data_IF_285025511702
#
_entry.id   IF_285025511702
#
_cell.length_a   1.000
_cell.length_b   1.000
_cell.length_c   1.000
_cell.angle_alpha   90.00
_cell.angle_beta   90.00
_cell.angle_gamma   90.00
#
_symmetry.space_group_name_H-M   'P 1'
#
loop_
_entity.id
_entity.type
_entity.pdbx_description
1 polymer ?
#
# COMPACT_ATOMS: atom_id res chain seq x y z
N UNK A 1 -61.03 -5.57 9.02
CA UNK A 1 -61.43 -4.44 9.02
C UNK A 1 -60.06 -3.71 7.83
N UNK A 2 -60.26 -3.69 6.86
CA UNK A 2 -60.53 -2.58 5.58
C UNK A 2 -59.64 -1.13 5.79
N UNK A 3 -58.22 -1.38 4.95
CA UNK A 3 -58.38 -0.99 3.82
C UNK A 3 -57.65 -1.69 2.55
N UNK A 4 -58.03 -1.38 1.51
CA UNK A 4 -57.17 -2.27 0.16
C UNK A 4 -57.07 -0.94 -0.78
N UNK A 5 -56.00 -0.73 -1.68
CA UNK A 5 -56.07 -0.29 -3.22
C UNK A 5 -56.84 1.28 -2.97
N UNK A 6 -55.55 1.86 -3.56
CA UNK A 6 -55.74 2.86 -5.10
C UNK A 6 -54.92 2.83 -5.90
N UNK A 7 -54.23 2.00 -6.80
CA UNK A 7 -53.55 2.86 -8.13
C UNK A 7 -54.66 3.16 -9.01
N UNK A 8 -54.44 4.26 -10.07
CA UNK A 8 -54.95 4.47 -11.28
C UNK A 8 -54.29 6.27 -10.90
N UNK A 9 -53.31 6.50 -12.27
CA UNK A 9 -53.55 6.68 -13.98
C UNK A 9 -54.21 7.67 -14.34
N UNK A 10 -53.39 9.03 -15.19
CA UNK A 10 -53.38 8.50 -16.45
C UNK A 10 -52.53 10.10 -16.85
N UNK A 11 -51.54 10.00 -17.17
CA UNK A 11 -51.51 9.84 -19.03
C UNK A 11 -51.48 11.19 -20.13
N UNK A 12 -50.97 11.14 -21.22
CA UNK A 12 -51.37 11.53 -22.24
C UNK A 12 -50.75 13.04 -22.47
N UNK A 13 -49.54 13.04 -23.92
CA UNK A 13 -50.04 13.58 -24.97
C UNK A 13 -49.74 14.89 -25.17
N UNK A 14 -48.73 14.86 -26.46
CA UNK A 14 -48.45 13.83 -27.98
C UNK A 14 -46.97 14.57 -28.20
N UNK A 15 -46.51 13.82 -28.96
CA UNK A 15 -46.33 13.37 -30.14
C UNK A 15 -46.31 14.43 -31.66
N UNK A 16 -45.64 14.10 -32.61
CA UNK A 16 -44.72 14.21 -33.36
C UNK A 16 -44.68 14.99 -34.79
N UNK A 17 -43.69 14.96 -35.45
CA UNK A 17 -44.20 15.58 -36.99
C UNK A 17 -43.52 16.62 -37.49
N UNK A 18 -42.96 16.92 -38.81
CA UNK A 18 -42.67 17.71 -39.68
C UNK A 18 -40.93 18.29 -39.51
N UNK A 19 -40.15 17.92 -40.33
CA UNK A 19 -39.84 17.96 -41.63
C UNK A 19 -39.26 17.55 -42.59
N UNK A 20 -39.46 16.55 -43.22
CA UNK A 20 -38.22 16.07 -44.31
C UNK A 20 -38.31 17.27 -45.39
N UNK A 21 -36.90 17.03 -46.14
CA UNK A 21 -36.45 17.51 -46.95
C UNK A 21 -35.34 18.28 -47.74
N UNK A 22 -34.81 17.72 -48.83
CA UNK A 22 -34.45 16.56 -49.75
C UNK A 22 -33.26 17.32 -50.40
N UNK A 23 -32.37 15.90 -51.16
CA UNK A 23 -32.73 15.94 -52.32
C UNK A 23 -31.03 15.68 -52.83
N UNK A 24 -30.76 14.36 -53.66
CA UNK A 24 -30.40 14.25 -54.75
C UNK A 24 -29.26 14.14 -55.40
N UNK A 25 -28.70 13.01 -55.56
CA UNK A 25 -27.90 12.45 -57.02
C UNK A 25 -27.05 13.66 -58.01
N UNK A 26 -25.83 12.89 -57.53
CA UNK A 26 -24.92 12.64 -59.31
C UNK A 26 -24.50 13.39 -60.11
N UNK A 27 -23.69 13.27 -61.23
CA UNK A 27 -22.10 12.55 -61.08
C UNK A 27 -21.75 13.16 -62.41
N UNK A 28 -20.19 12.78 -62.91
CA UNK A 28 -19.45 13.04 -63.62
C UNK A 28 -17.66 13.13 -63.42
N UNK A 29 -16.53 12.65 -64.30
CA UNK A 29 -16.53 11.80 -65.22
C UNK A 29 -15.42 11.48 -65.64
N UNK A 30 -14.78 10.28 -66.43
CA UNK A 30 -13.70 9.64 -66.21
C UNK A 30 -12.57 10.01 -66.61
N UNK A 31 -11.24 10.23 -66.51
CA UNK A 31 -10.64 8.77 -67.85
C UNK A 31 -8.92 8.95 -67.70
N UNK A 32 -8.15 8.31 -68.41
CA UNK A 32 -7.32 7.15 -67.73
C UNK A 32 -5.63 6.98 -68.47
N UNK A 33 -5.41 6.37 -67.24
CA UNK A 33 -3.76 5.62 -67.38
C UNK A 33 -2.39 6.76 -68.64
N UNK A 34 -1.04 6.16 -68.05
CA UNK A 34 -0.34 4.95 -67.62
C UNK A 34 1.12 5.22 -67.03
N UNK A 35 1.38 4.47 -66.63
CA UNK A 35 3.12 4.90 -66.72
C UNK A 35 4.11 4.76 -65.34
N UNK A 36 4.41 2.92 -65.27
CA UNK A 36 5.77 2.81 -64.36
C UNK A 36 6.75 2.36 -65.37
N UNK A 37 7.69 2.67 -64.46
CA UNK A 37 8.86 1.91 -64.74
C UNK A 37 9.99 1.18 -63.18
N UNK A 38 9.88 0.17 -63.34
CA UNK A 38 11.08 -0.74 -62.22
C UNK A 38 11.96 0.06 -62.08
N UNK A 39 12.45 -0.01 -61.44
CA UNK A 39 14.48 -0.25 -60.60
C UNK A 39 14.47 -1.02 -59.22
N UNK A 40 14.77 -2.02 -59.54
CA UNK A 40 15.91 -2.74 -58.32
C UNK A 40 15.00 -2.77 -57.00
N UNK A 41 15.36 -4.62 -56.61
CA UNK A 41 15.63 -5.23 -55.95
C UNK A 41 16.66 -4.86 -55.19
N UNK A 42 17.49 -4.39 -54.41
CA UNK A 42 18.18 -5.05 -53.41
C UNK A 42 18.47 -5.74 -52.16
N UNK A 43 18.82 -6.76 -52.02
CA UNK A 43 18.82 -7.49 -50.95
C UNK A 43 19.77 -7.02 -49.53
N UNK A 44 18.97 -6.75 -48.67
CA UNK A 44 20.36 -6.33 -47.37
C UNK A 44 19.49 -6.10 -46.17
N UNK A 45 19.34 -7.19 -45.42
CA UNK A 45 19.35 -7.35 -44.18
C UNK A 45 18.11 -6.63 -43.17
N UNK A 46 17.13 -7.40 -43.12
CA UNK A 46 15.97 -6.72 -42.03
C UNK A 46 16.20 -8.52 -41.18
N UNK A 47 17.40 -8.54 -40.88
CA UNK A 47 17.52 -9.10 -39.84
C UNK A 47 18.35 -8.89 -38.65
N UNK A 48 17.89 -8.19 -37.77
CA UNK A 48 18.52 -7.61 -36.61
C UNK A 48 17.88 -6.79 -35.91
N UNK A 49 17.22 -7.01 -34.17
CA UNK A 49 16.25 -5.89 -33.09
C UNK A 49 14.83 -6.26 -33.74
N UNK A 50 14.81 -7.67 -33.14
CA UNK A 50 13.30 -8.10 -32.90
C UNK A 50 14.06 -8.79 -31.36
N UNK A 51 14.51 -8.65 -30.82
CA UNK A 51 15.12 -9.59 -29.81
C UNK A 51 15.39 -8.34 -28.77
N UNK A 52 15.06 -7.36 -28.34
CA UNK A 52 15.41 -6.12 -27.23
C UNK A 52 14.51 -5.85 -26.49
N UNK A 53 13.18 -6.44 -26.71
CA UNK A 53 12.01 -6.18 -25.40
C UNK A 53 11.71 -7.05 -24.48
N UNK A 54 12.38 -8.13 -24.06
CA UNK A 54 11.92 -9.11 -23.07
C UNK A 54 13.03 -8.44 -21.51
N UNK A 55 14.06 -7.77 -21.61
CA UNK A 55 13.77 -7.39 -20.31
C UNK A 55 13.25 -6.49 -19.74
N UNK A 56 12.43 -6.43 -19.85
CA UNK A 56 11.30 -5.41 -18.86
C UNK A 56 11.62 -5.08 -17.06
N UNK A 57 12.89 -4.67 -17.12
CA UNK A 57 12.83 -4.49 -15.96
C UNK A 57 12.46 -3.48 -15.62
N UNK A 58 12.39 -3.00 -14.02
CA UNK A 58 11.77 -2.12 -12.80
C UNK A 58 12.67 -1.09 -13.28
N UNK A 59 11.82 0.60 -13.01
CA UNK A 59 12.70 1.87 -13.45
C UNK A 59 14.21 1.75 -12.51
N UNK A 60 14.87 2.62 -13.20
CA UNK A 60 16.64 2.44 -12.56
C UNK A 60 16.40 3.15 -11.40
N UNK A 61 17.15 2.78 -10.35
CA UNK A 61 17.37 3.72 -9.08
C UNK A 61 17.91 4.87 -8.76
N UNK A 62 17.26 5.60 -8.64
CA UNK A 62 17.59 7.45 -8.86
C UNK A 62 18.45 7.82 -8.27
N UNK A 63 19.02 8.11 -8.60
CA UNK A 63 20.40 8.85 -8.50
C UNK A 63 20.41 10.49 -7.08
N UNK A 64 19.15 11.23 -7.38
CA UNK A 64 18.17 11.93 -6.59
C UNK A 64 16.69 11.88 -6.05
N UNK A 65 16.60 12.34 -5.08
CA UNK A 65 15.12 12.72 -4.51
C UNK A 65 14.26 13.20 -5.57
N UNK A 66 13.41 12.42 -6.34
CA UNK A 66 13.06 13.10 -7.68
C UNK A 66 11.83 13.94 -7.15
N UNK A 67 10.94 15.05 -7.75
CA UNK A 67 10.17 15.34 -7.95
C UNK A 67 8.60 14.62 -7.64
N UNK A 68 8.81 13.37 -8.47
CA UNK A 68 7.31 12.60 -8.55
C UNK A 68 7.92 11.94 -7.09
N UNK A 69 9.07 11.54 -6.73
CA UNK A 69 8.87 10.64 -5.72
C UNK A 69 8.17 11.12 -4.45
N UNK A 70 8.87 12.83 -4.16
CA UNK A 70 8.44 13.71 -2.98
C UNK A 70 7.10 13.66 -2.76
N UNK A 71 6.36 13.91 -4.33
CA UNK A 71 4.96 13.81 -4.65
C UNK A 71 3.97 12.69 -3.89
N UNK A 72 4.84 11.48 -4.48
CA UNK A 72 4.39 10.09 -4.13
C UNK A 72 4.18 10.00 -2.56
N UNK A 73 5.37 10.04 -2.09
CA UNK A 73 5.33 9.89 -0.64
C UNK A 73 4.44 10.70 0.43
N UNK A 74 4.77 11.88 -0.07
CA UNK A 74 4.00 12.91 0.94
C UNK A 74 2.78 13.65 0.57
N UNK A 75 1.97 13.40 -0.86
CA UNK A 75 1.07 13.56 -1.09
C UNK A 75 0.00 12.34 -1.30
N UNK A 76 0.41 10.99 -2.00
CA UNK A 76 -0.27 10.21 -2.17
C UNK A 76 -0.51 9.15 -0.86
N UNK A 77 0.66 9.40 0.02
CA UNK A 77 1.62 8.19 0.97
C UNK A 77 0.81 8.57 2.19
N UNK A 78 1.58 10.52 2.45
CA UNK A 78 0.60 11.30 3.53
C UNK A 78 -0.29 11.40 4.01
N UNK A 79 -0.81 12.37 2.49
CA UNK A 79 -2.12 12.99 3.07
C UNK A 79 -3.35 12.82 2.19
N UNK A 80 -3.55 11.42 1.38
CA UNK A 80 -3.97 10.42 1.19
C UNK A 80 -4.50 9.10 2.23
N UNK A 81 -2.94 8.94 2.83
CA UNK A 81 -3.16 7.49 4.11
C UNK A 81 -3.59 8.15 4.71
N UNK A 82 -3.36 9.41 5.38
CA UNK A 82 -4.21 10.31 6.58
C UNK A 82 -5.73 10.18 6.20
N UNK A 83 -6.11 10.96 5.06
CA UNK A 83 -7.52 11.07 4.53
C UNK A 83 -8.39 9.37 4.81
N UNK A 84 -7.58 8.11 4.14
CA UNK A 84 -7.37 6.97 4.35
C UNK A 84 -7.88 6.06 5.58
N UNK A 85 -6.99 6.47 6.84
CA UNK A 85 -6.66 5.80 7.65
C UNK A 85 -7.59 6.80 8.65
N UNK A 86 -7.78 8.04 8.96
CA UNK A 86 -8.82 8.47 9.43
C UNK A 86 -10.47 8.24 9.10
N UNK A 87 -10.50 7.69 7.99
CA UNK A 87 -11.77 7.40 7.53
C UNK A 87 -12.36 6.15 7.97
N UNK A 88 -11.55 5.10 8.02
CA UNK A 88 -11.68 3.84 8.51
C UNK A 88 -11.82 3.59 9.74
N UNK A 89 -10.91 4.29 11.02
CA UNK A 89 -10.65 4.58 11.95
C UNK A 89 -12.37 5.47 12.62
N UNK A 90 -12.62 6.57 12.02
CA UNK A 90 -13.97 7.03 12.24
C UNK A 90 -14.89 5.84 11.82
N UNK A 91 -15.19 5.06 10.90
CA UNK A 91 -16.09 4.02 10.56
C UNK A 91 -16.09 3.29 11.33
N UNK A 92 -15.15 2.51 12.18
CA UNK A 92 -15.00 1.73 12.57
C UNK A 92 -15.58 2.52 14.14
N UNK A 93 -15.41 3.39 14.67
CA UNK A 93 -15.73 3.96 16.26
C UNK A 93 -17.52 4.12 16.17
N UNK A 94 -17.89 4.86 14.81
CA UNK A 94 -18.85 5.26 14.68
C UNK A 94 -19.79 3.81 14.91
N UNK A 95 -19.55 2.18 14.32
CA UNK A 95 -20.24 1.43 13.96
C UNK A 95 -19.92 1.28 15.64
N UNK A 96 -18.86 1.09 16.38
CA UNK A 96 -18.84 0.20 17.37
C UNK A 96 -19.73 1.10 18.70
N UNK A 97 -19.32 2.81 18.72
CA UNK A 97 -20.21 3.52 19.66
C UNK A 97 -21.42 3.70 19.11
N UNK A 98 -22.17 3.60 18.43
CA UNK A 98 -23.67 3.67 18.18
C UNK A 98 -24.42 2.44 18.14
N UNK A 99 -23.50 1.24 18.11
CA UNK A 99 -24.27 -0.18 18.33
C UNK A 99 -24.20 -0.72 19.81
N UNK A 100 -23.57 -0.14 20.56
CA UNK A 100 -23.76 -0.48 21.60
C UNK A 100 -24.77 -0.32 22.88
N UNK A 101 -24.96 -1.04 23.74
CA UNK A 101 -25.49 -0.41 24.74
C UNK A 101 -25.20 0.69 25.67
N UNK A 102 -25.19 1.91 25.53
CA UNK A 102 -24.38 3.06 25.69
C UNK A 102 -24.99 3.82 27.05
N UNK A 103 -26.32 3.33 27.37
CA UNK A 103 -27.00 3.83 28.71
C UNK A 103 -26.86 2.62 29.62
N UNK A 104 -26.51 1.48 29.52
CA UNK A 104 -26.50 0.68 30.11
C UNK A 104 -24.69 0.41 30.84
N UNK A 105 -23.81 0.91 29.61
CA UNK A 105 -22.17 0.72 29.20
C UNK A 105 -21.87 2.26 28.86
N UNK A 106 -21.71 3.30 29.29
CA UNK A 106 -21.39 4.70 29.00
C UNK A 106 -19.90 4.44 28.16
N UNK A 107 -19.53 5.31 27.36
CA UNK A 107 -18.12 5.27 26.86
C UNK A 107 -17.68 6.17 27.66
N UNK A 108 -16.27 5.16 28.28
CA UNK A 108 -15.07 5.66 29.48
C UNK A 108 -13.98 5.70 29.01
N UNK A 109 -13.51 6.80 29.27
CA UNK A 109 -11.92 6.90 29.16
C UNK A 109 -10.74 5.96 29.37
N UNK A 110 -10.96 5.22 30.69
CA UNK A 110 -9.65 4.31 31.46
C UNK A 110 -10.82 2.80 31.13
N UNK A 111 -11.78 2.89 31.85
CA UNK A 111 -12.66 1.90 32.49
C UNK A 111 -13.51 0.72 31.22
N UNK A 112 -13.14 -0.44 31.85
CA UNK A 112 -14.17 -1.28 30.85
C UNK A 112 -15.64 -1.47 31.13
N UNK A 113 -16.58 -1.89 29.94
CA UNK A 113 -15.86 -2.42 28.48
C UNK A 113 -15.91 -1.35 27.91
N UNK A 114 -16.04 -0.12 27.10
CA UNK A 114 -16.12 0.47 26.50
C UNK A 114 -15.01 1.70 26.72
N UNK A 115 -13.76 1.35 26.83
CA UNK A 115 -12.37 2.38 27.19
C UNK A 115 -12.43 2.62 25.80
N UNK A 116 -12.18 4.38 25.83
CA UNK A 116 -11.83 5.09 24.71
C UNK A 116 -10.21 4.63 24.90
N UNK A 117 -9.48 5.09 25.88
CA UNK A 117 -8.06 5.60 25.96
C UNK A 117 -7.35 3.83 25.12
N UNK A 118 -7.88 2.75 25.57
CA UNK A 118 -7.57 1.40 25.37
C UNK A 118 -7.58 0.89 23.69
N UNK A 119 -9.31 1.58 23.06
CA UNK A 119 -9.19 1.37 22.07
C UNK A 119 -8.09 2.20 21.13
N UNK A 120 -8.05 3.43 21.41
CA UNK A 120 -6.84 4.31 21.24
C UNK A 120 -5.48 3.49 20.95
N UNK A 121 -5.28 2.80 21.91
CA UNK A 121 -3.60 2.00 21.85
C UNK A 121 -3.75 1.06 21.03
N UNK A 122 -4.64 0.10 21.40
CA UNK A 122 -4.95 -0.91 20.48
C UNK A 122 -4.87 -0.33 18.88
N UNK A 123 -5.74 0.75 18.07
CA UNK A 123 -5.91 1.14 17.34
C UNK A 123 -4.10 1.28 16.82
N UNK A 124 -3.48 1.94 17.65
CA UNK A 124 -2.16 2.56 17.30
C UNK A 124 -0.79 1.17 16.80
N UNK A 125 -1.45 -0.03 17.71
CA UNK A 125 -0.40 -0.61 17.35
C UNK A 125 -0.75 -1.69 16.13
N UNK A 126 -1.98 -2.02 16.05
CA UNK A 126 -2.86 -2.51 15.04
C UNK A 126 -3.14 -2.24 13.55
N UNK A 127 -3.01 -0.77 13.62
CA UNK A 127 -2.72 0.10 12.23
C UNK A 127 -1.48 0.35 11.74
N UNK A 128 -0.86 0.37 12.52
CA UNK A 128 0.90 0.26 12.55
C UNK A 128 1.45 -1.32 11.75
N UNK A 129 0.99 -1.91 12.38
CA UNK A 129 1.47 -3.25 12.17
C UNK A 129 0.38 -3.52 10.49
N UNK A 130 -1.13 -3.62 10.13
CA UNK A 130 -1.35 -3.74 8.99
C UNK A 130 -1.03 -2.50 7.91
N UNK A 131 -0.48 -1.37 8.51
CA UNK A 131 -0.02 -0.71 7.47
C UNK A 131 0.96 -0.62 6.77
N UNK A 132 2.08 -1.44 7.54
CA UNK A 132 3.09 -1.76 7.34
C UNK A 132 3.41 -2.66 6.26
N UNK A 133 2.45 -4.00 6.11
CA UNK A 133 1.96 -4.85 4.96
C UNK A 133 1.21 -3.78 3.77
N UNK A 134 0.49 -3.18 3.64
CA UNK A 134 -0.31 -2.84 2.97
C UNK A 134 0.40 -1.91 2.14
N UNK A 135 1.47 -1.20 2.63
CA UNK A 135 2.81 -0.51 1.78
C UNK A 135 3.42 -1.33 1.06
N UNK A 136 4.32 -2.32 1.56
CA UNK A 136 4.90 -3.26 0.80
C UNK A 136 4.26 -3.87 0.16
N UNK A 137 2.56 -4.17 -0.14
CA UNK A 137 2.13 -4.22 -1.28
C UNK A 137 2.16 -3.57 -1.92
N UNK A 138 1.33 -2.66 -1.99
CA UNK A 138 1.37 -0.87 -2.51
C UNK A 138 2.29 -0.64 -3.35
N UNK A 139 3.93 -0.45 -2.71
CA UNK A 139 5.05 0.25 -3.62
C UNK A 139 5.41 -1.02 -4.12
N UNK A 140 5.35 -2.54 -3.81
CA UNK A 140 5.97 -3.39 -4.82
C UNK A 140 4.99 -3.56 -5.93
N UNK A 141 3.87 -3.23 -5.79
CA UNK A 141 2.79 -3.32 -7.16
C UNK A 141 3.37 -2.39 -7.97
N UNK A 142 3.31 -0.47 -7.39
CA UNK A 142 3.93 0.07 -8.26
C UNK A 142 5.50 0.46 -8.81
N UNK A 143 6.20 -0.57 -8.27
CA UNK A 143 7.44 -0.16 -8.80
C UNK A 143 7.05 -1.69 -9.78
N UNK A 144 6.54 -2.95 -9.76
CA UNK A 144 5.91 -3.41 -10.74
C UNK A 144 5.60 -2.81 -11.95
N UNK A 145 4.81 -1.95 -12.01
CA UNK A 145 4.03 -1.02 -12.69
C UNK A 145 5.06 0.35 -13.47
N UNK A 146 6.23 -0.05 -12.97
CA UNK A 146 7.00 1.27 -13.24
C UNK A 146 6.15 2.74 -13.04
N UNK A 147 5.37 2.82 -11.86
CA UNK A 147 5.01 4.25 -11.92
C UNK A 147 5.45 4.29 -10.66
N UNK A 148 6.52 4.31 -10.25
CA UNK A 148 7.20 5.06 -9.05
C UNK A 148 8.90 4.44 -9.23
N UNK A 149 10.30 5.41 -9.03
CA UNK A 149 11.47 4.68 -9.21
C UNK A 149 12.05 4.06 -7.80
N UNK A 150 12.74 3.32 -7.46
CA UNK A 150 13.57 2.81 -6.33
C UNK A 150 14.41 4.44 -5.95
N UNK A 151 14.43 4.22 -4.83
CA UNK A 151 15.62 5.22 -4.05
C UNK A 151 16.72 4.54 -3.90
N UNK A 152 17.47 4.94 -4.70
CA UNK A 152 19.15 4.69 -5.11
C UNK A 152 20.28 5.10 -4.60
N UNK A 153 19.59 6.25 -4.02
CA UNK A 153 21.34 7.30 -3.79
C UNK A 153 21.21 6.91 -2.28
N UNK A 154 20.68 6.49 -1.38
CA UNK A 154 21.03 6.24 0.37
C UNK A 154 21.89 4.98 -0.14
N UNK A 155 23.37 4.91 0.51
CA UNK A 155 23.78 3.89 1.03
C UNK A 155 23.56 2.84 1.82
N UNK A 156 23.84 1.71 1.67
CA UNK A 156 23.34 0.72 2.48
C UNK A 156 23.93 0.72 3.98
N UNK A 157 23.05 0.72 5.12
CA UNK A 157 23.30 0.72 6.55
C UNK A 157 24.73 -0.31 6.87
N UNK A 158 25.45 0.40 7.70
CA UNK A 158 26.62 -0.96 8.07
C UNK A 158 26.26 -1.54 9.26
N UNK A 159 25.30 -0.77 10.11
CA UNK A 159 25.29 -1.14 11.82
C UNK A 159 24.14 -2.14 11.40
N UNK A 160 25.19 -3.21 12.39
CA UNK A 160 23.85 -4.80 12.52
C UNK A 160 22.17 -4.63 12.83
N UNK A 161 22.24 -3.63 13.72
CA UNK A 161 20.74 -3.36 13.52
C UNK A 161 19.84 -2.47 12.61
N UNK A 162 20.81 -2.29 12.13
CA UNK A 162 19.76 -1.27 10.74
C UNK A 162 20.04 -2.40 9.66
N UNK A 163 20.94 -3.34 9.30
CA UNK A 163 20.70 -4.34 8.54
C UNK A 163 19.89 -5.19 8.59
N UNK A 164 19.44 -5.27 10.31
CA UNK A 164 18.82 -6.35 10.19
C UNK A 164 17.20 -5.50 10.46
N UNK A 165 16.87 -4.20 10.73
CA UNK A 165 15.82 -3.59 10.24
C UNK A 165 15.28 -3.91 8.69
N UNK A 166 15.84 -3.24 7.69
CA UNK A 166 16.26 -3.57 6.60
C UNK A 166 16.46 -4.48 5.92
N UNK A 167 16.31 -6.22 5.78
CA UNK A 167 16.51 -7.22 5.74
C UNK A 167 17.26 -7.74 5.11
N UNK A 168 18.83 -6.80 5.09
CA UNK A 168 20.13 -6.96 4.85
C UNK A 168 21.03 -7.93 5.14
N UNK A 169 21.98 -8.82 4.59
CA UNK A 169 22.42 -10.22 5.10
C UNK A 169 24.17 -9.13 6.44
N UNK A 170 23.82 -9.52 7.36
CA UNK A 170 24.52 -9.02 8.46
C UNK A 170 25.81 -9.42 7.83
N UNK A 171 26.88 -8.83 7.86
CA UNK A 171 28.75 -8.46 6.83
C UNK A 171 29.10 -9.74 7.75
N UNK A 172 28.81 -10.28 8.87
CA UNK A 172 29.53 -11.21 9.44
C UNK A 172 29.12 -12.43 9.33
N UNK A 173 28.42 -12.63 8.11
CA UNK A 173 28.05 -14.25 7.46
C UNK A 173 28.31 -14.63 6.39
N UNK A 174 29.48 -13.56 5.96
CA UNK A 174 29.99 -14.15 4.78
C UNK A 174 31.08 -15.43 5.15
N UNK A 175 31.69 -14.83 6.02
CA UNK A 175 32.00 -16.33 6.97
C UNK A 175 31.46 -17.84 7.13
N UNK A 176 30.15 -17.78 7.34
CA UNK A 176 29.30 -18.73 7.14
C UNK A 176 29.11 -19.53 6.26
N UNK A 177 28.86 -18.84 5.23
CA UNK A 177 28.33 -19.45 4.02
C UNK A 177 29.55 -19.64 2.51
N UNK A 178 30.53 -19.50 3.22
CA UNK A 178 32.31 -20.08 2.34
C UNK A 178 32.51 -21.49 2.83
N UNK A 179 31.71 -22.45 3.93
CA UNK A 179 32.67 -23.19 4.04
C UNK A 179 31.91 -24.91 3.76
N UNK A 180 30.88 -24.47 2.70
CA UNK A 180 30.17 -26.08 1.49
C UNK A 180 30.46 -25.88 0.62
N UNK A 181 31.45 -25.25 -0.23
CA UNK A 181 31.50 -25.41 -1.56
C UNK A 181 33.42 -25.32 -1.76
N UNK A 182 34.16 -26.18 -1.14
CA UNK A 182 35.76 -26.85 -2.19
C UNK A 182 36.02 -27.76 -1.13
N UNK A 183 35.42 -28.86 -2.05
CA UNK A 183 36.22 -30.31 -2.12
C UNK A 183 35.60 -31.27 -2.36
N UNK A 184 35.89 -31.59 -3.82
CA UNK A 184 35.83 -33.16 -4.48
C UNK A 184 37.41 -33.68 -3.97
N UNK A 185 37.61 -34.93 -3.62
CA UNK A 185 36.63 -36.05 -3.80
C UNK A 185 37.71 -36.94 -2.11
N UNK A 186 36.45 -37.69 -1.73
CA UNK A 186 36.98 -39.01 -1.58
C UNK A 186 35.49 -40.15 -0.85
N UNK A 187 34.98 -41.40 -1.70
CA UNK A 187 34.59 -41.97 -1.59
C UNK A 187 33.61 -42.66 -0.29
N UNK A 188 32.15 -43.31 -0.31
CA UNK A 188 31.92 -44.38 0.47
C UNK A 188 31.03 -43.81 1.52
N UNK A 189 29.43 -43.80 1.72
CA UNK A 189 28.81 -43.87 3.28
C UNK A 189 27.57 -43.20 2.52
N UNK A 190 26.44 -44.35 3.11
CA UNK A 190 25.05 -43.79 3.18
C UNK A 190 24.77 -42.49 3.26
N UNK A 191 23.70 -41.82 2.32
CA UNK A 191 23.16 -40.54 2.68
C UNK A 191 22.25 -40.81 3.60
N UNK A 192 22.12 -40.46 4.78
CA UNK A 192 21.24 -39.69 5.78
C UNK A 192 20.74 -38.72 4.50
N UNK A 193 19.21 -38.66 4.47
CA UNK A 193 18.62 -37.25 3.94
C UNK A 193 18.24 -36.58 5.82
N UNK A 194 19.15 -35.45 5.29
CA UNK A 194 19.25 -34.37 5.93
C UNK A 194 17.42 -33.30 6.28
N UNK A 195 16.96 -34.17 7.35
CA UNK A 195 15.84 -33.88 7.30
C UNK A 195 15.48 -32.03 6.88
N UNK A 196 14.36 -32.05 5.92
CA UNK A 196 14.58 -30.26 5.37
C UNK A 196 13.32 -30.19 6.78
N UNK A 197 13.75 -29.25 7.40
CA UNK A 197 12.56 -28.46 8.55
C UNK A 197 11.77 -27.87 7.87
N UNK A 198 10.42 -27.70 8.10
CA UNK A 198 9.21 -27.53 7.82
C UNK A 198 8.85 -26.36 7.19
N UNK A 199 9.09 -26.11 6.19
CA UNK A 199 8.78 -24.68 5.91
C UNK A 199 7.72 -23.86 6.28
N UNK A 200 7.19 -24.09 7.11
CA UNK A 200 5.57 -23.38 7.54
C UNK A 200 6.78 -22.40 8.82
N UNK A 201 7.53 -22.86 9.38
CA UNK A 201 8.03 -22.42 10.81
C UNK A 201 8.93 -21.21 10.15
N UNK A 202 9.73 -21.19 8.96
CA UNK A 202 10.28 -20.13 7.98
C UNK A 202 9.12 -19.39 7.79
N UNK A 203 8.13 -19.29 7.36
CA UNK A 203 7.53 -18.11 6.88
C UNK A 203 6.67 -17.71 7.86
N UNK A 204 6.20 -18.34 9.12
CA UNK A 204 5.98 -17.38 10.39
C UNK A 204 6.73 -16.85 10.71
N UNK A 205 8.27 -16.94 10.62
CA UNK A 205 9.24 -16.19 11.22
C UNK A 205 9.23 -15.05 10.70
N UNK A 206 9.53 -15.19 9.11
CA UNK A 206 9.25 -14.02 8.14
C UNK A 206 8.08 -13.20 8.42
N UNK A 207 7.21 -13.70 8.57
CA UNK A 207 5.58 -12.64 8.72
C UNK A 207 5.81 -12.04 10.17
N UNK A 208 6.30 -13.22 11.38
CA UNK A 208 6.21 -11.85 12.53
C UNK A 208 7.47 -11.03 12.66
N UNK A 209 8.66 -11.41 11.67
CA UNK A 209 9.40 -10.26 11.74
C UNK A 209 9.16 -8.91 11.16
N UNK A 210 8.53 -9.19 10.13
CA UNK A 210 7.95 -8.24 9.17
C UNK A 210 6.74 -7.32 10.35
N UNK A 211 5.82 -8.30 10.72
CA UNK A 211 4.73 -7.64 12.08
C UNK A 211 5.66 -6.64 12.92
N UNK A 212 7.00 -7.16 13.46
CA UNK A 212 7.36 -6.39 14.68
C UNK A 212 7.98 -5.24 14.38
N UNK A 213 8.41 -5.22 12.78
CA UNK A 213 8.99 -3.44 12.28
C UNK A 213 7.80 -2.72 11.99
N UNK A 214 6.39 -3.08 11.85
CA UNK A 214 5.61 -1.70 11.92
C UNK A 214 5.27 -1.99 13.26
N UNK A 215 5.69 -3.28 14.19
CA UNK A 215 5.33 -2.49 15.72
C UNK A 215 5.72 -1.66 15.94
N UNK A 216 7.74 -1.27 16.22
CA UNK A 216 8.70 -0.38 16.00
C UNK A 216 7.86 1.00 15.64
N UNK A 217 7.34 1.00 14.94
CA UNK A 217 7.09 2.50 14.40
C UNK A 217 5.76 2.63 15.07
N UNK A 218 4.56 1.70 15.52
CA UNK A 218 3.93 1.99 16.68
C UNK A 218 4.12 2.02 17.93
N UNK A 219 5.26 1.63 18.45
CA UNK A 219 5.97 2.22 19.75
C UNK A 219 5.90 3.95 19.48
N UNK A 220 6.67 4.17 18.36
CA UNK A 220 6.89 5.54 18.78
C UNK A 220 5.86 6.68 18.43
N UNK A 221 4.83 6.07 17.70
CA UNK A 221 3.11 6.25 17.40
C UNK A 221 2.82 6.23 18.75
N UNK A 222 2.69 5.42 19.77
CA UNK A 222 2.41 5.18 20.75
C UNK A 222 2.49 6.45 21.98
N UNK A 223 3.98 6.37 22.19
CA UNK A 223 4.92 7.64 22.70
C UNK A 223 4.11 8.79 22.40
N UNK A 224 3.90 9.18 21.47
CA UNK A 224 4.20 10.22 20.65
C UNK A 224 2.25 11.28 20.54
N UNK A 225 1.42 10.02 20.67
CA UNK A 225 -0.01 10.30 20.17
C UNK A 225 -0.88 9.46 21.50
N UNK A 226 -0.83 8.78 21.71
CA UNK A 226 -1.57 8.24 23.16
C UNK A 226 -1.32 8.93 24.49
N UNK A 227 -0.81 9.49 24.42
CA UNK A 227 -0.80 10.68 25.78
C UNK A 227 -0.85 12.21 25.32
N UNK A 228 -1.15 12.33 24.11
CA UNK A 228 -1.69 13.73 23.79
C UNK A 228 -2.78 13.05 23.88
N UNK A 229 -3.31 12.27 23.19
CA UNK A 229 -4.93 11.73 22.89
C UNK A 229 -5.30 11.53 24.34
N UNK A 230 -5.02 10.97 25.00
CA UNK A 230 -5.53 10.97 26.10
C UNK A 230 -5.24 12.31 27.12
N UNK A 231 -5.15 13.17 27.10
CA UNK A 231 -5.09 14.91 27.58
C UNK A 231 -5.96 15.70 26.97
N UNK A 232 -5.63 15.67 25.62
CA UNK A 232 -6.83 15.79 24.79
C UNK A 232 -8.86 15.31 25.34
N UNK A 233 -8.81 14.29 25.16
CA UNK A 233 -9.86 13.85 25.59
C UNK A 233 -10.10 14.18 27.00
N UNK A 234 -9.47 14.23 28.25
CA UNK A 234 -9.83 14.33 29.53
C UNK A 234 -10.22 15.67 29.60
N UNK A 235 -10.25 16.82 28.56
CA UNK A 235 -10.22 18.43 28.59
C UNK A 235 -11.55 18.36 27.96
N UNK A 236 -12.13 17.34 27.09
CA UNK A 236 -13.55 17.36 26.88
C UNK A 236 -14.34 16.02 27.13
N UNK A 237 -13.98 15.79 28.36
CA UNK A 237 -14.66 14.69 29.00
C UNK A 237 -15.35 15.14 30.32
N UNK A 238 -16.71 14.31 30.70
CA UNK A 238 -17.45 14.83 31.75
C UNK A 238 -16.74 13.82 33.09
N UNK A 239 -16.17 14.77 34.03
CA UNK A 239 -16.00 13.63 35.03
C UNK A 239 -17.12 12.84 35.93
N UNK A 240 -16.91 12.00 35.91
CA UNK A 240 -18.17 11.28 36.82
C UNK A 240 -17.78 9.61 37.16
N UNK A 241 -17.94 9.21 38.35
CA UNK A 241 -17.20 8.30 39.24
C UNK A 241 -15.58 8.18 39.30
N UNK A 242 -14.60 9.01 39.05
CA UNK A 242 -13.46 9.35 38.96
C UNK A 242 -12.83 8.68 37.52
N UNK A 243 -13.47 8.55 36.58
CA UNK A 243 -13.26 8.54 35.20
C UNK A 243 -14.26 9.72 34.44
N UNK A 244 -14.39 9.41 33.07
CA UNK A 244 -14.40 10.76 32.40
C UNK A 244 -14.76 9.95 31.26
N UNK A 245 -16.40 10.60 31.04
CA UNK A 245 -17.46 9.92 30.03
C UNK A 245 -17.71 10.93 28.92
N UNK A 246 -18.16 10.33 27.89
CA UNK A 246 -18.29 10.42 26.55
C UNK A 246 -19.49 10.41 25.58
N UNK A 247 -20.08 11.11 25.34
CA UNK A 247 -21.42 11.13 24.22
C UNK A 247 -20.90 9.83 23.35
N UNK A 248 -22.10 9.02 23.38
CA UNK A 248 -21.83 7.43 21.94
C UNK A 248 -21.61 8.68 20.52
N UNK A 249 -21.90 9.85 20.68
CA UNK A 249 -22.07 10.33 19.06
C UNK A 249 -20.94 11.27 19.03
N UNK A 250 -20.25 12.07 17.75
CA UNK A 250 -19.03 12.15 17.74
C UNK A 250 -18.03 12.49 18.06
N UNK A 251 -17.81 12.79 19.69
CA UNK A 251 -16.60 13.12 20.03
C UNK A 251 -15.99 11.67 20.34
N UNK A 252 -15.85 10.29 20.04
CA UNK A 252 -15.12 9.54 20.03
C UNK A 252 -15.11 8.80 18.40
N UNK A 253 -15.68 9.32 17.63
CA UNK A 253 -15.49 10.00 16.07
C UNK A 253 -14.71 10.42 15.87
N UNK A 254 -14.42 11.65 15.87
CA UNK A 254 -14.03 12.68 15.81
C UNK A 254 -12.27 12.50 16.17
N UNK A 255 -12.10 12.14 17.27
CA UNK A 255 -11.36 11.63 18.19
C UNK A 255 -10.08 10.31 17.76
N UNK A 256 -10.96 9.29 16.79
CA UNK A 256 -10.49 8.38 16.35
C UNK A 256 -10.14 8.42 14.81
N UNK A 257 -11.00 9.46 14.31
CA UNK A 257 -10.17 10.49 12.78
C UNK A 257 -9.37 10.70 13.07
N UNK A 258 -8.97 11.77 13.89
CA UNK A 258 -7.90 12.64 13.73
C UNK A 258 -6.97 11.84 14.76
N UNK A 259 -7.07 11.06 15.56
CA UNK A 259 -5.87 9.90 15.77
C UNK A 259 -5.23 8.91 14.78
N UNK A 260 -6.47 8.61 13.90
CA UNK A 260 -5.96 7.77 12.96
C UNK A 260 -5.42 8.17 11.84
N UNK A 261 -5.79 9.39 11.36
CA UNK A 261 -5.58 10.33 10.18
C UNK A 261 -3.66 10.94 10.26
N UNK A 262 -3.48 11.30 12.23
CA UNK A 262 -2.47 12.06 12.45
C UNK A 262 -1.27 10.70 12.36
N UNK A 263 -1.37 9.85 12.42
CA UNK A 263 -0.66 8.10 12.49
C UNK A 263 -0.39 7.67 11.17
N UNK A 264 -1.41 7.58 10.43
CA UNK A 264 -1.74 7.58 9.25
C UNK A 264 -0.53 8.62 8.41
N UNK A 265 -0.73 9.63 8.23
CA UNK A 265 0.58 11.10 8.02
C UNK A 265 1.88 10.91 8.34
N UNK A 266 1.80 10.51 9.31
CA UNK A 266 3.38 10.48 10.01
C UNK A 266 3.85 9.20 9.17
N UNK A 267 3.18 7.55 9.53
CA UNK A 267 3.82 6.41 9.44
C UNK A 267 3.19 5.46 7.67
N UNK A 268 2.71 6.33 7.10
CA UNK A 268 2.88 5.61 5.58
C UNK A 268 3.68 6.56 4.80
N UNK A 269 4.14 7.40 4.91
CA UNK A 269 5.16 8.45 4.26
C UNK A 269 6.71 7.75 4.36
N UNK A 270 6.52 7.63 5.85
CA UNK A 270 8.04 6.97 5.99
C UNK A 270 8.61 5.06 5.96
N UNK A 271 7.24 4.60 5.81
CA UNK A 271 6.64 3.28 5.42
C UNK A 271 7.42 3.17 3.95
N UNK A 272 6.56 3.84 3.21
CA UNK A 272 6.51 4.08 1.48
C UNK A 272 8.09 3.95 1.03
N UNK A 273 8.70 5.45 2.11
CA UNK A 273 10.24 5.18 1.77
C UNK A 273 10.82 3.90 2.16
N UNK A 274 11.08 3.70 3.24
CA UNK A 274 11.12 2.61 3.44
C UNK A 274 11.60 1.38 3.00
N UNK A 275 10.93 0.95 2.02
CA UNK A 275 9.88 0.04 0.97
C UNK A 275 10.91 0.59 -0.38
N UNK A 276 10.77 1.86 -1.12
CA UNK A 276 11.40 2.57 -1.94
C UNK A 276 12.83 2.12 -1.39
N UNK A 277 13.52 2.52 -1.07
CA UNK A 277 15.10 2.81 -0.48
C UNK A 277 15.31 0.71 -0.57
N UNK A 278 14.57 0.07 0.10
CA UNK A 278 14.96 -1.20 0.19
C UNK A 278 14.92 -1.82 -1.33
N UNK A 279 14.05 -1.72 -2.28
CA UNK A 279 13.91 -1.25 -3.78
C UNK A 279 15.37 -1.15 -4.06
N UNK A 280 15.57 -0.29 -3.78
CA UNK A 280 16.83 0.58 -4.52
C UNK A 280 18.49 0.44 -4.27
N UNK A 281 18.41 -0.70 -2.97
CA UNK A 281 19.59 -2.00 -3.00
C UNK A 281 19.56 -2.79 -3.24
N UNK A 282 18.35 -3.50 -3.57
CA UNK A 282 18.08 -4.85 -4.35
C UNK A 282 18.64 -4.72 -6.01
N UNK A 283 18.09 -3.94 -5.88
CA UNK A 283 18.05 -3.44 -7.35
C UNK A 283 19.65 -3.46 -7.99
N UNK A 284 20.20 -2.72 -6.85
CA UNK A 284 21.72 -2.14 -7.38
C UNK A 284 22.65 -3.97 -7.11
N UNK A 285 22.14 -4.55 -6.15
CA UNK A 285 22.75 -5.83 -5.38
C UNK A 285 22.67 -7.06 -7.18
N UNK A 286 21.30 -6.52 -7.63
CA UNK A 286 21.29 -7.66 -9.24
C UNK A 286 22.29 -7.43 -10.14
N UNK A 287 22.36 -5.66 -10.02
CA UNK A 287 23.55 -5.22 -11.11
C UNK A 287 24.76 -6.14 -11.06
N UNK A 288 25.12 -5.62 -9.67
CA UNK A 288 26.87 -5.96 -9.34
C UNK A 288 27.07 -7.17 -9.29
N UNK A 289 25.91 -8.42 -9.72
CA UNK A 289 26.02 -9.95 -9.42
C UNK A 289 26.31 -10.26 -11.26
N UNK A 290 25.73 -9.66 -11.84
CA UNK A 290 26.04 -9.75 -13.74
C UNK A 290 27.24 -9.04 -13.85
N UNK A 291 27.38 -8.20 -13.24
CA UNK A 291 29.28 -8.17 -14.05
C UNK A 291 30.11 -8.60 -13.22
#
# INVERSE_FOLDING_TARGET
MFWSRAQHETEAGASPADLEQGAAQAPTHRGPQPGNPVVEAGPAAADEDMDASEHAGRLEPSQKLTRHQVFYILVLDGLGGMLLSGGVNFALAYAMYTTQDTVQNPVRLFQLPNTLAGDAAVTIIVQCILTWFVEKGLVAYDLSKRSVQPIGFIPEPTLRWQRWLFFLPTSAGNDAADVETKGEVELKGEVEPKVAAPARFSTLTSLLQQALRGFFLAIVGFVLLWPAGVGILTAFGKHSGGDYTYADRWTPQVFKFILGGLLGLLTTPLMAAFWLIKAGWEDKSEQNSET
#
